data_IF_801591719560
#
_entry.id   IF_801591719560
#
_cell.length_a   1.000
_cell.length_b   1.000
_cell.length_c   1.000
_cell.angle_alpha   90.00
_cell.angle_beta   90.00
_cell.angle_gamma   90.00
#
_symmetry.space_group_name_H-M   'P 1'
#
loop_
_entity.id
_entity.type
_entity.pdbx_description
1 polymer ?
#
# COMPACT_ATOMS: atom_id res chain seq x y z
N UNK A 1 -15.02 19.25 -16.62
CA UNK A 1 -13.89 19.10 -16.84
C UNK A 1 -13.43 18.08 -16.90
N UNK A 2 -12.86 17.76 -18.07
CA UNK A 2 -12.47 16.08 -18.47
C UNK A 2 -11.48 15.80 -17.02
N UNK A 3 -11.95 13.88 -17.06
CA UNK A 3 -10.76 13.85 -15.55
C UNK A 3 -9.07 13.61 -16.21
N UNK A 4 -8.63 14.12 -15.49
CA UNK A 4 -7.19 13.96 -15.59
C UNK A 4 -6.46 12.83 -15.48
N UNK A 5 -5.85 11.92 -16.15
CA UNK A 5 -5.51 10.61 -16.01
C UNK A 5 -4.36 10.16 -15.01
N UNK A 6 -3.92 11.74 -14.87
CA UNK A 6 -2.24 11.70 -14.05
C UNK A 6 -2.77 12.24 -12.92
N UNK A 7 -3.95 12.97 -12.88
CA UNK A 7 -4.84 13.26 -10.91
C UNK A 7 -4.56 12.21 -10.05
N UNK A 8 -3.74 12.26 -8.80
CA UNK A 8 -4.20 11.03 -8.17
C UNK A 8 -5.61 10.53 -7.73
N UNK A 9 -5.57 9.19 -7.44
CA UNK A 9 -7.29 8.67 -6.96
C UNK A 9 -7.47 9.20 -5.65
N UNK A 10 -8.83 9.66 -5.44
CA UNK A 10 -9.37 9.60 -4.61
C UNK A 10 -10.48 8.36 -3.96
N UNK A 11 -10.16 7.73 -2.99
CA UNK A 11 -11.04 6.32 -2.56
C UNK A 11 -10.06 5.64 -1.89
N UNK A 12 -10.43 3.79 -1.79
CA UNK A 12 -9.61 2.88 -1.36
C UNK A 12 -8.23 2.55 -1.95
N UNK A 13 -7.56 2.61 -1.09
CA UNK A 13 -6.15 2.47 -1.68
C UNK A 13 -6.09 1.00 -0.73
N UNK A 14 -5.38 -0.03 -1.82
CA UNK A 14 -4.57 -1.29 -1.02
C UNK A 14 -3.00 -1.20 -0.72
N UNK A 15 -2.68 -0.87 0.26
CA UNK A 15 -1.23 -0.80 1.15
C UNK A 15 -0.67 -2.59 1.35
N UNK A 16 0.54 -2.67 0.85
CA UNK A 16 1.30 -3.68 1.11
C UNK A 16 2.66 -3.44 1.81
N UNK A 17 2.87 -2.88 2.00
CA UNK A 17 4.24 -2.38 2.52
C UNK A 17 4.27 -1.74 3.99
N UNK A 18 5.43 -0.39 3.81
CA UNK A 18 6.07 0.45 5.12
C UNK A 18 4.16 1.05 5.77
N UNK A 19 3.67 1.15 4.77
CA UNK A 19 2.14 2.19 5.18
C UNK A 19 1.21 1.70 5.70
N UNK A 20 1.33 0.01 5.13
CA UNK A 20 0.48 -0.69 6.53
C UNK A 20 0.50 -0.18 8.36
N UNK A 21 1.09 0.54 8.32
CA UNK A 21 1.83 1.09 9.57
C UNK A 21 0.79 1.88 10.48
N UNK A 22 -0.34 2.16 10.68
CA UNK A 22 -0.82 3.16 11.15
C UNK A 22 -0.40 4.09 11.42
N UNK A 23 0.65 4.00 12.05
CA UNK A 23 1.45 5.43 12.71
C UNK A 23 2.45 6.09 11.53
N UNK A 24 2.48 5.62 11.03
CA UNK A 24 3.31 6.00 9.63
C UNK A 24 2.54 6.86 8.39
N UNK A 25 1.59 5.92 8.45
CA UNK A 25 0.75 6.38 7.74
C UNK A 25 -0.15 8.02 7.92
N UNK A 26 -0.22 7.80 9.40
CA UNK A 26 -0.62 8.72 10.04
C UNK A 26 -0.27 10.21 10.08
N UNK A 27 1.31 9.96 10.22
CA UNK A 27 1.87 11.16 9.92
C UNK A 27 2.66 11.69 8.60
N UNK A 28 2.85 10.84 7.64
CA UNK A 28 2.70 11.15 6.12
C UNK A 28 1.76 12.12 5.68
N UNK A 29 0.63 11.78 5.72
CA UNK A 29 -0.90 12.03 6.01
C UNK A 29 -1.61 13.24 6.72
N UNK A 30 -0.42 13.61 7.84
CA UNK A 30 -0.64 14.34 9.22
C UNK A 30 -2.01 14.72 9.85
N UNK A 31 -2.56 12.82 9.71
CA UNK A 31 -4.11 12.73 10.20
C UNK A 31 -4.02 12.96 11.77
N UNK A 32 -5.31 13.89 12.31
CA UNK A 32 -5.59 13.93 13.30
C UNK A 32 -5.24 12.85 14.54
N UNK A 33 -5.09 10.98 14.09
CA UNK A 33 -5.69 10.53 14.96
C UNK A 33 -4.98 9.23 14.10
N UNK A 34 -4.81 8.12 14.39
CA UNK A 34 -4.04 6.58 13.75
C UNK A 34 -5.28 6.35 13.32
N UNK A 35 -5.43 6.02 11.50
CA UNK A 35 -6.37 5.70 11.32
C UNK A 35 -6.77 3.91 11.07
N UNK A 36 -7.79 3.79 10.94
CA UNK A 36 -8.33 2.53 10.85
C UNK A 36 -7.89 1.79 9.51
N UNK A 37 -7.11 0.56 9.40
CA UNK A 37 -7.17 -0.12 8.66
C UNK A 37 -7.99 -1.31 8.23
N UNK A 38 -8.24 -1.64 7.34
CA UNK A 38 -9.34 -2.86 7.24
C UNK A 38 -8.39 -4.21 6.25
N UNK A 39 -8.07 -5.26 6.61
CA UNK A 39 -7.24 -6.47 6.03
C UNK A 39 -8.05 -6.41 5.09
N UNK A 40 -7.01 -7.11 3.90
CA UNK A 40 -7.34 -6.79 2.56
C UNK A 40 -6.53 -7.88 1.50
N UNK A 41 -6.95 -8.05 0.70
CA UNK A 41 -6.15 -8.69 -0.13
C UNK A 41 -6.16 -8.55 -1.78
N UNK A 42 -5.10 -8.64 -2.36
CA UNK A 42 -5.52 -8.76 -4.10
C UNK A 42 -5.22 -10.13 -4.33
N UNK A 43 -5.43 -10.37 -5.80
CA UNK A 43 -5.29 -11.71 -6.35
C UNK A 43 -5.02 -11.48 -7.58
N UNK A 44 -4.04 -12.48 -8.30
CA UNK A 44 -3.54 -11.72 -8.87
C UNK A 44 -2.04 -10.96 -9.27
N UNK A 45 -1.89 -10.69 -8.23
CA UNK A 45 -0.09 -10.04 -7.96
C UNK A 45 0.63 -11.47 -7.35
N UNK A 46 2.08 -10.64 -7.25
CA UNK A 46 2.89 -10.77 -6.83
C UNK A 46 4.06 -9.75 -5.65
N UNK A 47 4.40 -10.38 -4.63
CA UNK A 47 5.11 -9.38 -4.19
C UNK A 47 6.91 -9.87 -4.29
N UNK A 48 7.80 -8.60 -4.68
CA UNK A 48 9.06 -9.30 -4.53
C UNK A 48 9.60 -7.98 -3.77
N UNK A 49 11.07 -7.98 -3.92
CA UNK A 49 11.39 -7.14 -2.96
C UNK A 49 12.64 -6.49 -3.74
N UNK A 50 12.59 -4.84 -3.60
CA UNK A 50 13.13 -4.20 -3.74
C UNK A 50 14.15 -3.22 -3.14
N UNK A 51 15.58 -4.18 -3.00
CA UNK A 51 16.49 -3.33 -1.32
C UNK A 51 15.13 -3.98 -0.92
N UNK A 52 15.00 -3.04 0.27
CA UNK A 52 14.59 -3.90 1.72
C UNK A 52 12.75 -3.70 1.31
N UNK A 53 12.65 -2.80 0.60
CA UNK A 53 11.03 -2.96 0.49
C UNK A 53 10.39 -3.45 -0.14
N UNK A 54 8.93 -3.55 -0.45
CA UNK A 54 8.14 -4.89 -0.95
C UNK A 54 8.00 -4.09 -2.51
N UNK A 55 7.98 -5.06 -3.66
CA UNK A 55 7.21 -4.59 -4.58
C UNK A 55 6.41 -5.29 -5.28
N UNK A 56 4.91 -4.63 -5.60
CA UNK A 56 4.03 -5.26 -6.14
C UNK A 56 4.27 -5.37 -7.91
N UNK A 57 4.31 -6.73 -8.10
CA UNK A 57 4.28 -7.14 -9.48
C UNK A 57 2.88 -8.08 -10.15
N UNK A 58 2.37 -8.23 -11.55
CA UNK A 58 2.05 -9.12 -11.82
C UNK A 58 2.56 -10.40 -11.58
N UNK A 59 1.35 -11.42 -10.84
CA UNK A 59 1.48 -12.73 -10.61
C UNK A 59 0.84 -13.67 -11.47
N UNK A 60 0.57 -14.60 -11.36
CA UNK A 60 -0.27 -16.05 -12.05
C UNK A 60 -1.84 -15.77 -10.99
N UNK A 61 -2.06 -16.46 -11.94
CA UNK A 61 -3.53 -16.76 -11.65
C UNK A 61 -3.52 -17.13 -9.94
N UNK A 62 -4.57 -16.64 -9.30
CA UNK A 62 -4.80 -17.74 -7.68
C UNK A 62 -3.87 -16.64 -7.22
N UNK A 63 -2.72 -16.22 -7.36
CA UNK A 63 -1.70 -15.71 -6.62
C UNK A 63 -2.44 -14.54 -5.57
N UNK A 64 -1.70 -14.74 -4.34
CA UNK A 64 -3.09 -14.21 -2.98
C UNK A 64 -1.27 -12.85 -2.72
N UNK A 65 -1.85 -11.34 -2.52
CA UNK A 65 -0.52 -10.45 -1.39
C UNK A 65 -1.76 -9.90 -0.53
N UNK A 66 -1.30 -10.00 0.70
CA UNK A 66 -2.17 -9.44 1.79
C UNK A 66 -1.62 -8.45 2.09
N UNK A 67 -2.62 -7.28 2.13
CA UNK A 67 -2.28 -6.24 2.90
C UNK A 67 -3.55 -5.58 4.10
N UNK A 68 -3.81 -3.91 3.83
CA UNK A 68 -4.52 -3.29 4.25
C UNK A 68 -5.29 -2.10 3.50
N UNK A 69 -6.09 -2.34 3.50
CA UNK A 69 -7.25 -1.26 2.53
C UNK A 69 -7.20 0.33 3.22
N UNK A 70 -7.11 1.11 3.06
CA UNK A 70 -7.56 3.02 3.61
C UNK A 70 -8.10 3.42 2.60
N UNK A 71 -9.07 3.92 2.89
CA UNK A 71 -9.65 5.22 2.40
C UNK A 71 -9.19 6.64 2.16
N UNK A 72 -8.47 6.79 1.07
CA UNK A 72 -7.82 8.46 1.20
C UNK A 72 -9.50 9.35 0.78
N UNK A 73 -9.06 10.09 1.58
CA UNK A 73 -10.20 11.46 1.81
C UNK A 73 -9.64 12.32 0.53
N UNK A 74 -8.88 12.54 -0.01
CA UNK A 74 -8.86 14.08 -0.71
C UNK A 74 -7.64 13.58 -1.62
N UNK A 75 -7.65 14.71 -2.76
CA UNK A 75 -6.19 14.11 -3.30
C UNK A 75 -5.16 14.75 -3.17
N UNK A 76 -5.01 15.98 -2.09
CA UNK A 76 -3.43 15.93 -1.25
C UNK A 76 -3.26 15.00 -0.51
N UNK A 77 -4.30 13.96 0.03
CA UNK A 77 -3.81 13.08 0.84
C UNK A 77 -3.36 11.88 -0.10
N UNK A 78 -3.70 11.50 -1.15
CA UNK A 78 -3.12 10.80 -2.43
C UNK A 78 -1.71 11.16 -3.23
N UNK A 79 -1.58 12.56 -3.59
CA UNK A 79 -0.34 13.01 -3.37
C UNK A 79 0.65 13.08 -2.63
N UNK A 80 0.42 13.15 -1.57
CA UNK A 80 1.32 12.88 -0.58
C UNK A 80 1.77 11.36 -0.27
N UNK A 81 0.61 10.49 -0.49
CA UNK A 81 1.31 8.93 -1.14
C UNK A 81 1.81 8.29 -2.12
N UNK A 82 1.46 9.63 -3.09
CA UNK A 82 2.38 9.02 -3.98
C UNK A 82 3.72 9.64 -3.94
N UNK A 83 4.23 10.95 -3.21
CA UNK A 83 5.14 11.68 -3.40
C UNK A 83 6.30 10.13 -1.71
N UNK A 84 5.34 9.55 -1.32
CA UNK A 84 6.03 9.08 -0.42
C UNK A 84 6.74 7.52 -1.28
N UNK A 85 5.72 6.94 -2.23
CA UNK A 85 6.32 5.49 -2.71
C UNK A 85 6.97 6.42 -4.20
N UNK A 86 7.38 7.33 -4.23
CA UNK A 86 8.34 7.84 -5.20
C UNK A 86 8.08 6.94 -6.67
N UNK A 87 9.12 7.82 -7.51
CA UNK A 87 8.60 6.85 -9.11
C UNK A 87 8.92 5.61 -9.23
N UNK A 88 9.73 5.44 -8.23
CA UNK A 88 10.19 3.39 -8.31
C UNK A 88 8.48 2.64 -8.05
N UNK A 89 7.53 3.67 -8.09
CA UNK A 89 6.05 2.62 -7.64
C UNK A 89 4.98 3.53 -8.75
N UNK A 90 4.31 3.01 -9.48
CA UNK A 90 2.92 3.62 -9.75
C UNK A 90 1.46 3.53 -9.35
N UNK A 91 0.84 4.38 -9.19
CA UNK A 91 -0.78 3.93 -8.90
C UNK A 91 -1.25 3.80 -10.21
N UNK A 92 -1.71 2.48 -9.49
CA UNK A 92 -2.85 1.63 -10.68
C UNK A 92 -3.74 1.03 -9.99
N UNK A 93 -5.35 0.85 -10.89
CA UNK A 93 -6.59 0.44 -10.48
C UNK A 93 -6.35 -1.30 -10.15
N UNK A 94 -7.22 -1.21 -9.16
CA UNK A 94 -7.23 -2.75 -8.48
C UNK A 94 -8.80 -2.97 -8.19
N UNK A 95 -8.41 -4.64 -8.00
CA UNK A 95 -9.63 -4.79 -7.17
C UNK A 95 -9.68 -5.70 -5.44
N UNK A 96 -10.10 -5.02 -4.52
CA UNK A 96 -9.70 -4.77 -3.17
C UNK A 96 -10.75 -6.19 -2.60
N UNK A 97 -9.87 -7.28 -1.99
CA UNK A 97 -11.09 -7.91 -1.38
C UNK A 97 -10.86 -7.94 0.28
N UNK A 98 -11.57 -7.82 0.86
CA UNK A 98 -11.48 -7.30 2.22
C UNK A 98 -11.20 -8.64 3.41
N UNK A 99 -11.08 -9.32 3.63
CA UNK A 99 -10.58 -10.64 5.05
C UNK A 99 -11.37 -10.34 6.12
N UNK A 100 -11.96 -8.89 6.19
CA UNK A 100 -12.84 -9.24 8.04
C UNK A 100 -14.10 -9.43 8.04
N UNK A 101 -14.73 -9.86 6.74
CA UNK A 101 -15.82 -10.10 6.89
C UNK A 101 -16.61 -8.75 6.27
N UNK A 102 -16.68 -7.81 6.60
CA UNK A 102 -17.49 -6.65 6.90
C UNK A 102 -17.88 -6.43 5.11
N UNK A 103 -18.89 -5.45 5.03
CA UNK A 103 -19.47 -5.05 4.21
C UNK A 103 -18.96 -3.50 3.48
N UNK A 104 -18.79 -3.77 2.20
CA UNK A 104 -19.03 -4.68 1.15
C UNK A 104 -17.78 -5.53 1.14
N UNK A 105 -17.45 -6.53 0.65
CA UNK A 105 -17.06 -7.65 0.80
C UNK A 105 -15.56 -7.45 -0.28
N UNK A 106 -15.78 -7.13 -1.93
CA UNK A 106 -14.54 -6.42 -2.19
C UNK A 106 -15.22 -4.89 -3.01
N UNK A 107 -14.07 -4.22 -3.31
CA UNK A 107 -14.45 -2.61 -3.63
C UNK A 107 -13.23 -2.60 -4.75
N UNK A 108 -13.40 -1.49 -6.09
CA UNK A 108 -12.71 -1.17 -6.93
C UNK A 108 -11.76 -0.03 -6.00
N UNK A 109 -10.74 -0.47 -6.30
CA UNK A 109 -9.47 0.73 -5.56
C UNK A 109 -8.34 1.12 -6.29
N UNK A 110 -7.67 1.46 -5.77
CA UNK A 110 -6.27 1.78 -6.22
C UNK A 110 -5.03 1.18 -5.45
N UNK A 111 -3.52 1.10 -5.88
CA UNK A 111 -2.46 0.62 -5.35
C UNK A 111 -1.59 0.65 -5.71
N UNK A 112 -0.31 0.83 -5.67
CA UNK A 112 0.96 1.36 -6.19
C UNK A 112 1.66 -0.31 -6.39
N UNK A 113 1.86 -0.23 -7.58
CA UNK A 113 2.69 -1.27 -8.26
C UNK A 113 3.98 -0.70 -9.11
N UNK A 114 4.75 -1.79 -8.77
CA UNK A 114 6.29 -1.21 -8.93
C UNK A 114 6.62 -0.95 -10.38
N UNK A 115 7.38 0.14 -10.75
CA UNK A 115 7.16 0.24 -12.16
C UNK A 115 8.97 0.84 -12.74
N UNK A 116 9.83 0.60 -11.59
CA UNK A 116 11.24 0.53 -11.44
C UNK A 116 11.79 -0.57 -12.51
N UNK A 117 12.89 -0.79 -12.80
CA UNK A 117 13.71 -1.55 -13.59
C UNK A 117 13.49 -3.09 -13.03
N UNK A 118 13.16 -4.22 -13.80
CA UNK A 118 12.50 -5.49 -13.30
C UNK A 118 14.17 -5.99 -12.89
N UNK A 119 14.80 -5.37 -13.71
CA UNK A 119 16.48 -6.48 -12.95
C UNK A 119 16.56 -6.44 -11.68
N UNK A 120 15.65 -4.92 -10.81
CA UNK A 120 16.49 -4.21 -9.76
C UNK A 120 15.79 -4.97 -8.80
N UNK A 121 14.99 -6.09 -8.73
CA UNK A 121 13.91 -6.67 -8.30
C UNK A 121 14.24 -7.95 -7.63
N UNK A 122 14.09 -8.92 -6.17
CA UNK A 122 14.72 -10.17 -6.12
C UNK A 122 13.73 -10.94 -5.48
N UNK A 123 13.67 -11.80 -5.09
CA UNK A 123 12.67 -12.80 -4.39
C UNK A 123 13.18 -12.79 -3.41
N UNK A 124 11.70 -12.40 -2.31
CA UNK A 124 11.94 -12.54 -0.95
C UNK A 124 10.57 -11.90 -0.07
N UNK A 125 10.81 -11.85 0.90
CA UNK A 125 9.45 -11.80 1.59
C UNK A 125 9.50 -10.19 2.40
N UNK A 126 8.72 -9.34 2.26
CA UNK A 126 8.77 -7.74 3.18
C UNK A 126 8.03 -8.19 4.07
N UNK A 127 8.78 -7.82 5.58
CA UNK A 127 7.92 -8.34 6.87
C UNK A 127 8.32 -6.72 7.66
N UNK A 128 6.88 -6.58 8.19
CA UNK A 128 6.84 -5.03 8.09
C UNK A 128 7.62 -4.90 9.92
N UNK A 129 7.09 -5.79 10.54
CA UNK A 129 7.56 -5.85 12.07
C UNK A 129 9.19 -5.52 12.00
N UNK A 130 9.85 -6.50 10.84
CA UNK A 130 11.51 -5.98 11.23
C UNK A 130 11.72 -4.98 10.64
N UNK A 131 10.90 -4.47 9.51
CA UNK A 131 11.26 -2.85 9.54
C UNK A 131 11.09 -2.02 9.76
N UNK A 132 10.01 -2.06 10.57
CA UNK A 132 9.60 -1.28 11.97
C UNK A 132 10.55 -0.95 13.31
N UNK A 133 11.40 -2.21 12.99
CA UNK A 133 12.32 -2.37 14.56
C UNK A 133 13.94 -2.01 14.27
N UNK A 134 14.23 -1.81 12.34
CA UNK A 134 15.28 -1.85 11.83
C UNK A 134 15.34 0.54 12.31
N UNK A 135 14.26 0.82 12.11
CA UNK A 135 13.85 2.36 12.30
C UNK A 135 13.05 2.67 13.38
N UNK A 136 13.33 1.85 14.07
CA UNK A 136 13.17 2.22 15.77
C UNK A 136 11.61 2.53 15.97
N UNK A 137 11.07 1.83 14.71
CA UNK A 137 9.57 2.34 15.24
C UNK A 137 8.21 1.24 15.40
N UNK A 138 8.85 -0.10 16.40
CA UNK A 138 8.68 -1.33 16.49
C UNK A 138 6.98 -1.02 17.86
N UNK A 139 6.90 0.51 18.22
CA UNK A 139 6.07 0.47 19.18
C UNK A 139 6.65 -0.28 20.60
N UNK A 140 7.86 -0.64 20.45
CA UNK A 140 8.34 -1.81 21.81
C UNK A 140 9.08 -0.53 22.83
N UNK A 141 9.52 0.27 22.07
CA UNK A 141 9.96 1.49 22.70
C UNK A 141 8.86 2.97 22.90
N UNK A 142 7.45 2.23 23.06
CA UNK A 142 6.83 3.87 22.56
C UNK A 142 5.74 3.29 23.92
N UNK A 143 6.27 2.17 24.72
CA UNK A 143 5.26 2.24 26.29
C UNK A 143 5.38 2.96 26.78
#
# INVERSE_FOLDING_TARGET
DPIDPLAPCVGPYFLYGTLMDPSLLSEILALPEKPRLRPAKLTGYSLKLWGQYPALVDGATGEVVEGMAYDVESEQHAEKLAAYETRAYRSAPCRIRFMDGGEPGDISGTTFQYAGNPMDITEGKFDLGVWLRRMGRDGAGNQ
#
